data_IF_687966861349
#
_entry.id   IF_687966861349
#
_cell.length_a   1.000
_cell.length_b   1.000
_cell.length_c   1.000
_cell.angle_alpha   90.00
_cell.angle_beta   90.00
_cell.angle_gamma   90.00
#
_symmetry.space_group_name_H-M   'P 1'
#
loop_
_entity.id
_entity.type
_entity.pdbx_description
1 polymer ?
#
# COMPACT_ATOMS: atom_id res chain seq x y z
N UNK A 1 -17.54 -17.37 11.78
CA UNK A 1 -17.54 -17.81 10.85
C UNK A 1 -17.21 -17.01 9.03
N UNK A 2 -16.30 -17.50 8.37
CA UNK A 2 -16.22 -16.39 7.31
C UNK A 2 -16.94 -17.05 6.28
N UNK A 3 -16.05 -16.99 4.96
CA UNK A 3 -16.84 -17.14 3.55
C UNK A 3 -16.44 -18.48 3.11
N UNK A 4 -17.58 -19.27 3.41
CA UNK A 4 -17.55 -20.71 2.81
C UNK A 4 -16.96 -20.50 1.19
N UNK A 5 -16.60 -21.87 0.65
CA UNK A 5 -16.93 -22.22 -0.56
C UNK A 5 -17.79 -22.03 -1.40
N UNK A 6 -19.32 -21.85 -1.15
CA UNK A 6 -20.65 -21.23 -1.94
C UNK A 6 -20.17 -19.74 -2.16
N UNK A 7 -19.72 -19.38 -0.59
CA UNK A 7 -19.81 -17.91 -0.65
C UNK A 7 -18.67 -17.18 -1.17
N UNK A 8 -17.71 -17.89 -1.72
CA UNK A 8 -16.81 -17.37 -2.56
C UNK A 8 -16.93 -17.65 -4.28
N UNK A 9 -18.20 -18.34 -4.56
CA UNK A 9 -18.74 -18.78 -5.83
C UNK A 9 -19.10 -17.81 -6.26
N UNK A 10 -20.16 -17.28 -5.51
CA UNK A 10 -21.30 -16.25 -5.65
C UNK A 10 -20.57 -15.15 -5.64
N UNK A 11 -19.77 -14.52 -4.78
CA UNK A 11 -18.65 -13.47 -5.01
C UNK A 11 -18.32 -13.48 -6.29
N UNK A 12 -17.89 -14.09 -6.83
CA UNK A 12 -16.94 -14.31 -8.02
C UNK A 12 -17.92 -14.13 -8.89
N UNK A 13 -19.19 -15.26 -8.98
CA UNK A 13 -19.93 -14.73 -10.59
C UNK A 13 -20.93 -13.19 -10.24
N UNK A 14 -20.77 -12.41 -9.37
CA UNK A 14 -20.82 -11.07 -9.19
C UNK A 14 -19.86 -9.99 -9.13
N UNK A 15 -18.97 -10.25 -9.19
CA UNK A 15 -17.76 -9.72 -9.70
C UNK A 15 -17.57 -10.04 -11.35
N UNK A 16 -17.88 -11.02 -12.07
CA UNK A 16 -17.51 -11.07 -13.46
C UNK A 16 -18.97 -10.54 -14.03
N UNK A 17 -19.89 -10.74 -13.25
CA UNK A 17 -21.24 -9.65 -14.01
C UNK A 17 -20.90 -8.06 -13.25
N UNK A 18 -19.01 -7.53 -13.11
CA UNK A 18 -19.06 -6.02 -12.96
C UNK A 18 -19.36 -5.43 -11.84
N UNK A 19 -20.15 -6.13 -10.74
CA UNK A 19 -20.48 -5.13 -9.55
C UNK A 19 -19.81 -6.07 -8.30
N UNK A 20 -19.58 -4.95 -7.31
CA UNK A 20 -18.66 -4.99 -6.04
C UNK A 20 -19.59 -5.93 -5.26
N UNK A 21 -19.50 -7.25 -4.88
CA UNK A 21 -20.12 -7.21 -3.69
C UNK A 21 -19.77 -6.86 -2.08
N UNK A 22 -21.04 -6.49 -1.34
CA UNK A 22 -20.57 -5.92 0.03
C UNK A 22 -20.10 -6.91 1.49
N UNK A 23 -19.34 -7.18 1.67
CA UNK A 23 -18.83 -8.15 2.89
C UNK A 23 -18.54 -7.63 4.25
N UNK A 24 -18.91 -7.84 5.02
CA UNK A 24 -18.65 -8.12 6.72
C UNK A 24 -17.39 -8.64 7.09
N UNK A 25 -16.48 -8.12 7.65
CA UNK A 25 -15.26 -8.21 8.29
C UNK A 25 -15.51 -9.42 9.54
N UNK A 26 -15.07 -10.25 10.13
CA UNK A 26 -15.36 -11.22 11.23
C UNK A 26 -14.42 -10.53 12.45
N UNK A 27 -14.04 -11.11 13.23
CA UNK A 27 -13.37 -11.03 14.44
C UNK A 27 -12.13 -11.37 13.94
N UNK A 28 -11.62 -12.04 13.50
CA UNK A 28 -10.59 -12.29 12.86
C UNK A 28 -9.92 -11.69 11.90
N UNK A 29 -10.56 -10.19 11.68
CA UNK A 29 -9.95 -9.60 10.96
C UNK A 29 -9.10 -8.17 11.56
N UNK A 30 -9.48 -8.64 13.07
CA UNK A 30 -9.00 -7.78 14.14
C UNK A 30 -9.37 -6.08 14.35
N UNK A 31 -9.05 -5.06 13.87
CA UNK A 31 -9.36 -3.84 14.49
C UNK A 31 -10.68 -3.15 13.15
N UNK A 32 -10.63 -3.65 12.28
CA UNK A 32 -11.56 -3.73 11.17
C UNK A 32 -12.83 -4.47 11.39
N UNK A 33 -12.62 -5.77 12.58
CA UNK A 33 -14.26 -6.67 12.51
C UNK A 33 -15.39 -5.76 12.25
N UNK A 34 -16.48 -6.32 12.41
CA UNK A 34 -18.02 -5.86 12.44
C UNK A 34 -17.71 -4.34 11.17
N UNK A 35 -17.10 -3.92 10.60
CA UNK A 35 -17.07 -3.10 9.32
C UNK A 35 -17.75 -3.67 7.93
N UNK A 36 -17.91 -2.74 7.66
CA UNK A 36 -18.63 -3.23 5.88
C UNK A 36 -17.63 -2.68 4.53
N UNK A 37 -17.43 -3.77 3.90
CA UNK A 37 -16.17 -3.57 2.91
C UNK A 37 -17.15 -4.08 1.21
N UNK A 38 -16.38 -3.60 0.76
CA UNK A 38 -16.78 -4.32 -1.47
C UNK A 38 -15.13 -4.79 -1.66
N UNK A 39 -15.65 -6.28 -1.56
CA UNK A 39 -14.73 -6.97 -2.53
C UNK A 39 -14.41 -6.65 -4.07
N UNK A 40 -13.24 -5.84 -3.78
CA UNK A 40 -12.91 -5.17 -5.66
C UNK A 40 -12.33 -5.90 -6.23
N UNK A 41 -11.40 -7.34 -6.16
CA UNK A 41 -10.76 -8.36 -6.61
C UNK A 41 -11.06 -9.63 -5.85
N UNK A 42 -11.17 -10.70 -6.65
CA UNK A 42 -11.19 -12.04 -5.82
C UNK A 42 -10.02 -12.77 -6.90
N UNK A 43 -8.94 -13.12 -6.04
CA UNK A 43 -8.00 -13.61 -6.87
C UNK A 43 -8.04 -15.71 -6.74
N UNK A 44 -6.93 -16.28 -6.86
CA UNK A 44 -7.30 -17.54 -7.31
C UNK A 44 -7.09 -18.33 -5.82
N UNK A 45 -8.25 -19.27 -5.48
CA UNK A 45 -8.36 -19.40 -3.94
C UNK A 45 -7.05 -20.19 -3.41
N UNK A 46 -5.76 -20.00 -3.61
CA UNK A 46 -4.55 -20.21 -2.89
C UNK A 46 -4.42 -20.05 -1.42
N UNK A 47 -4.04 -21.16 -0.26
CA UNK A 47 -4.64 -20.64 1.24
C UNK A 47 -3.77 -19.67 1.29
N UNK A 48 -4.65 -18.92 1.84
CA UNK A 48 -3.79 -17.14 2.37
C UNK A 48 -4.86 -15.47 2.09
N UNK A 49 -4.61 -15.04 1.85
CA UNK A 49 -4.87 -13.49 1.38
C UNK A 49 -5.57 -13.48 0.04
N UNK A 50 -6.30 -13.73 -0.38
CA UNK A 50 -6.98 -13.74 -2.33
C UNK A 50 -8.07 -13.09 -1.98
N UNK A 51 -8.83 -12.32 -0.74
CA UNK A 51 -10.02 -11.37 -1.07
C UNK A 51 -9.86 -10.13 -1.06
N UNK A 52 -9.17 -9.14 -2.01
CA UNK A 52 -9.00 -7.80 -1.94
C UNK A 52 -10.17 -6.71 -1.55
N UNK A 53 -10.35 -6.26 -0.45
CA UNK A 53 -11.70 -5.71 0.02
C UNK A 53 -11.23 -4.24 0.38
N UNK A 54 -12.16 -3.46 -0.03
CA UNK A 54 -11.86 -1.98 0.00
C UNK A 54 -12.79 -1.63 0.95
N UNK A 55 -12.64 -1.34 1.90
CA UNK A 55 -13.28 -0.24 3.34
C UNK A 55 -12.93 1.03 3.09
N UNK A 56 -14.08 2.01 3.54
CA UNK A 56 -13.73 3.44 3.01
C UNK A 56 -12.39 4.01 2.28
N UNK A 57 -11.43 4.01 2.58
CA UNK A 57 -10.71 4.51 1.43
C UNK A 57 -8.81 3.90 1.46
N UNK A 58 -9.46 2.64 2.15
CA UNK A 58 -8.43 1.61 2.38
C UNK A 58 -8.64 0.63 1.62
N UNK A 59 -8.15 -0.17 1.12
CA UNK A 59 -7.86 -1.56 0.34
C UNK A 59 -6.31 -2.64 0.64
N UNK A 60 -7.43 -3.15 1.44
CA UNK A 60 -6.35 -4.57 1.71
C UNK A 60 -6.73 -5.83 1.15
N UNK A 61 -5.68 -6.78 1.59
CA UNK A 61 -5.69 -8.32 1.13
C UNK A 61 -6.65 -8.98 2.24
N UNK A 62 -7.50 -9.70 2.48
CA UNK A 62 -7.75 -10.60 3.24
C UNK A 62 -8.53 -11.88 3.28
N UNK A 63 -8.01 -13.17 4.29
CA UNK A 63 -8.82 -14.17 3.86
C UNK A 63 -10.19 -14.70 3.65
N UNK A 64 -10.29 -15.81 3.48
CA UNK A 64 -11.53 -16.18 4.15
C UNK A 64 -12.34 -16.25 5.40
N UNK A 65 -11.39 -16.51 6.11
CA UNK A 65 -11.86 -16.52 7.34
C UNK A 65 -12.36 -14.44 8.19
N UNK A 66 -11.50 -14.05 7.61
CA UNK A 66 -11.40 -12.48 8.10
C UNK A 66 -12.62 -11.95 7.49
N UNK A 67 -13.44 -12.31 6.50
CA UNK A 67 -14.56 -11.95 5.65
C UNK A 67 -15.88 -13.00 5.76
N UNK A 68 -17.30 -12.74 5.31
CA UNK A 68 -18.42 -13.09 5.42
C UNK A 68 -19.17 -12.06 4.92
N UNK A 69 -20.30 -13.29 3.94
CA UNK A 69 -21.64 -12.46 3.04
C UNK A 69 -22.63 -11.98 4.55
N UNK A 70 -22.74 -10.51 4.82
CA UNK A 70 -23.67 -10.02 5.52
C UNK A 70 -24.98 -11.06 5.15
N UNK A 71 -25.83 -11.60 6.53
CA UNK A 71 -26.89 -11.80 6.97
C UNK A 71 -27.71 -10.99 6.14
N UNK A 72 -29.21 -11.62 5.27
CA UNK A 72 -30.09 -10.79 4.55
C UNK A 72 -30.63 -10.02 5.61
N UNK A 73 -30.57 -8.21 5.78
CA UNK A 73 -30.73 -7.62 6.43
C UNK A 73 -29.95 -7.03 7.79
N UNK A 74 -28.96 -7.57 7.70
CA UNK A 74 -27.28 -7.26 8.80
C UNK A 74 -27.29 -5.95 8.31
N UNK A 75 -26.67 -5.36 7.13
CA UNK A 75 -26.54 -3.98 6.52
C UNK A 75 -27.69 -3.01 6.51
N UNK A 76 -28.90 -3.51 6.81
CA UNK A 76 -29.86 -2.60 6.83
C UNK A 76 -30.10 -2.03 8.80
N UNK A 77 -29.73 -3.31 9.59
CA UNK A 77 -29.52 -2.66 10.69
C UNK A 77 -28.96 -1.31 11.79
N UNK A 78 -27.32 -1.15 10.70
CA UNK A 78 -27.00 -0.21 10.93
C UNK A 78 -27.20 0.77 11.16
N UNK A 79 -28.38 1.74 10.77
CA UNK A 79 -28.91 2.82 10.96
C UNK A 79 -30.14 2.73 12.11
N UNK A 80 -30.50 1.81 12.79
CA UNK A 80 -31.49 1.51 14.04
C UNK A 80 -30.26 1.43 15.16
N UNK A 81 -30.16 2.69 16.03
CA UNK A 81 -29.85 2.97 17.32
C UNK A 81 -30.61 2.20 17.87
N UNK A 82 -30.29 1.41 19.16
CA UNK A 82 -31.08 0.27 19.61
C UNK A 82 -32.52 1.13 20.34
N UNK A 83 -33.51 1.57 19.44
CA UNK A 83 -34.72 1.76 20.48
C UNK A 83 -34.64 0.43 21.39
N UNK A 84 -35.10 0.38 22.59
CA UNK A 84 -35.21 -0.26 23.98
C UNK A 84 -36.61 -0.75 23.71
N UNK A 85 -36.76 -2.25 23.80
CA UNK A 85 -37.67 -3.00 23.22
C UNK A 85 -39.22 -2.68 24.75
N UNK A 86 -40.47 -2.37 24.27
CA UNK A 86 -41.24 -1.75 24.91
C UNK A 86 -42.19 -2.78 25.48
N UNK A 87 -42.77 -3.41 26.28
CA UNK A 87 -43.61 -4.12 27.35
C UNK A 87 -42.66 -3.55 28.93
N UNK A 88 -44.07 -3.80 29.64
CA UNK A 88 -45.24 -2.97 30.12
C UNK A 88 -45.54 -2.02 31.26
N UNK A 89 -46.90 -2.12 31.64
CA UNK A 89 -46.25 -0.98 32.61
C UNK A 89 -46.95 -0.71 33.97
N UNK A 90 -46.02 -0.52 35.20
CA UNK A 90 -46.92 0.01 36.46
C UNK A 90 -47.00 1.05 37.11
N UNK A 91 -47.43 1.92 37.96
CA UNK A 91 -47.72 2.57 38.61
C UNK A 91 -46.71 3.94 39.14
N UNK A 92 -47.70 4.78 39.18
CA UNK A 92 -47.48 6.14 39.65
C UNK A 92 -46.25 7.01 39.97
N UNK A 93 -46.41 8.18 39.71
CA UNK A 93 -45.71 9.87 39.84
C UNK A 93 -46.04 9.99 41.04
N UNK A 94 -44.89 10.48 42.26
CA UNK A 94 -45.32 12.35 42.22
C UNK A 94 -43.87 13.13 41.70
N UNK A 95 -43.89 14.33 41.38
CA UNK A 95 -43.72 15.73 41.70
C UNK A 95 -41.77 15.78 42.37
N UNK A 96 -41.28 16.92 41.14
CA UNK A 96 -39.91 17.23 41.49
C UNK A 96 -39.26 17.69 40.26
N UNK A 97 -39.77 18.91 40.26
CA UNK A 97 -39.57 20.31 39.13
C UNK A 97 -38.98 21.69 39.98
N UNK A 98 -38.53 22.87 39.28
CA UNK A 98 -37.33 22.45 38.51
C UNK A 98 -36.20 22.80 38.72
N UNK A 99 -35.77 24.24 37.78
CA UNK A 99 -34.44 25.07 38.56
C UNK A 99 -33.34 24.42 38.18
N UNK A 100 -32.38 24.69 37.00
CA UNK A 100 -32.70 26.20 36.46
C UNK A 100 -32.36 26.25 34.60
N UNK A 101 -33.04 26.56 34.09
CA UNK A 101 -33.09 26.94 32.60
C UNK A 101 -31.72 28.30 32.51
N UNK A 102 -31.58 28.06 31.28
CA UNK A 102 -31.77 30.02 31.21
C UNK A 102 -30.37 30.66 30.47
N UNK A 103 -30.10 30.84 29.13
CA UNK A 103 -29.16 31.84 28.65
C UNK A 103 -28.30 31.94 28.86
N UNK A 104 -27.00 32.17 28.07
CA UNK A 104 -27.15 32.78 27.42
C UNK A 104 -26.29 32.77 25.42
N UNK A 105 -26.71 33.93 24.65
CA UNK A 105 -26.43 33.82 23.60
C UNK A 105 -24.82 34.67 22.76
N UNK A 106 -24.66 34.27 21.99
CA UNK A 106 -23.83 35.73 20.96
C UNK A 106 -22.41 36.07 21.07
N UNK A 107 -21.20 36.27 20.48
CA UNK A 107 -20.97 36.48 19.42
C UNK A 107 -19.75 36.84 18.72
N UNK A 108 -19.25 36.19 17.39
CA UNK A 108 -18.76 36.75 16.33
C UNK A 108 -16.95 37.04 16.70
N UNK A 109 -16.08 36.83 15.91
CA UNK A 109 -15.04 37.62 15.65
C UNK A 109 -13.76 37.31 16.05
N UNK A 110 -12.38 37.79 15.41
CA UNK A 110 -10.78 37.79 15.84
C UNK A 110 -9.54 37.08 14.79
N UNK A 111 -9.77 37.61 13.87
CA UNK A 111 -8.55 37.40 12.74
C UNK A 111 -7.15 37.97 13.64
N UNK A 112 -6.07 37.08 13.18
CA UNK A 112 -4.58 37.36 13.25
C UNK A 112 -3.63 38.08 14.42
N UNK A 113 -2.56 37.63 14.25
CA UNK A 113 -1.41 38.09 15.40
C UNK A 113 -0.07 37.72 14.87
N UNK A 114 0.65 38.48 14.16
CA UNK A 114 2.00 38.44 13.94
C UNK A 114 2.77 39.40 14.27
N UNK A 115 4.09 38.91 15.17
CA UNK A 115 5.28 39.67 15.87
C UNK A 115 6.70 39.02 15.75
N UNK A 116 7.47 39.01 15.02
CA UNK A 116 8.16 40.32 15.05
C UNK A 116 9.31 41.13 16.55
N UNK A 117 10.55 40.97 15.37
CA UNK A 117 11.30 41.95 16.31
C UNK A 117 12.85 40.56 17.44
N UNK A 118 14.03 41.46 17.28
CA UNK A 118 14.81 42.25 16.20
C UNK A 118 16.36 41.55 16.84
N UNK A 119 17.31 42.08 16.22
CA UNK A 119 18.06 43.32 15.80
C UNK A 119 18.53 43.52 16.99
N UNK A 120 20.23 44.64 17.04
CA UNK A 120 21.15 44.37 16.66
C UNK A 120 22.48 44.61 17.46
N UNK A 121 24.12 44.73 17.09
CA UNK A 121 24.33 45.36 15.90
C UNK A 121 26.02 45.22 15.81
N UNK A 122 26.48 45.13 15.25
CA UNK A 122 28.18 45.21 14.87
C UNK A 122 29.38 44.92 16.01
N UNK A 123 30.72 44.93 15.70
CA UNK A 123 31.83 44.70 16.18
C UNK A 123 33.08 44.55 14.77
N UNK A 124 33.45 45.66 14.84
CA UNK A 124 34.93 45.66 14.08
C UNK A 124 35.92 45.45 14.66
N UNK A 125 37.39 44.95 14.24
CA UNK A 125 38.62 45.27 14.07
C UNK A 125 39.53 44.19 15.31
N UNK A 126 40.91 43.81 14.93
CA UNK A 126 41.60 43.22 15.49
C UNK A 126 43.05 42.57 14.67
N UNK A 127 44.02 43.24 14.49
CA UNK A 127 45.15 42.68 13.89
C UNK A 127 45.29 41.33 12.78
N UNK A 128 46.24 41.15 11.46
CA UNK A 128 47.46 41.17 11.50
C UNK A 128 47.96 40.57 11.70
N UNK A 129 49.20 39.42 11.21
CA UNK A 129 50.44 39.91 10.14
C UNK A 129 50.71 38.48 9.31
N UNK A 130 51.28 38.32 8.16
CA UNK A 130 51.23 38.01 7.08
C UNK A 130 51.77 36.78 6.80
N UNK A 131 51.30 35.98 5.76
CA UNK A 131 52.85 35.40 4.87
C UNK A 131 52.34 35.27 2.98
N UNK A 132 52.56 36.47 2.32
CA UNK A 132 53.27 36.47 0.74
C UNK A 132 53.78 35.29 0.19
N UNK A 133 53.01 35.32 -1.08
CA UNK A 133 53.36 35.57 -2.37
C UNK A 133 52.37 35.34 -3.70
N UNK A 134 52.04 36.50 -4.03
CA UNK A 134 51.85 36.47 -5.48
C UNK A 134 53.13 36.39 -6.35
N UNK A 135 52.55 37.44 -7.66
CA UNK A 135 51.35 36.80 -8.88
C UNK A 135 52.16 35.78 -10.01
N UNK A 136 51.19 35.20 -10.79
CA UNK A 136 51.67 35.76 -12.58
C UNK A 136 49.77 36.06 -13.04
N UNK A 137 49.61 36.96 -13.47
CA UNK A 137 48.46 37.07 -14.70
C UNK A 137 47.86 36.19 -15.30
N UNK A 138 46.76 36.14 -15.31
CA UNK A 138 45.86 36.04 -16.76
C UNK A 138 44.40 35.35 -16.66
N UNK A 139 43.76 36.04 -17.30
CA UNK A 139 42.30 35.73 -18.19
C UNK A 139 41.14 36.15 -17.43
N UNK A 140 40.46 37.51 -17.45
CA UNK A 140 38.87 37.68 -17.78
C UNK A 140 38.21 37.30 -17.75
N UNK A 141 37.26 37.22 -16.83
CA UNK A 141 36.28 36.45 -16.71
C UNK A 141 35.03 36.32 -17.79
N UNK A 142 34.87 35.07 -18.23
CA UNK A 142 34.31 34.56 -19.60
C UNK A 142 32.63 34.30 -19.22
N UNK A 143 31.94 35.14 -19.80
CA UNK A 143 30.04 35.67 -19.58
C UNK A 143 29.93 34.24 -19.68
N UNK A 144 28.43 33.65 -19.12
CA UNK A 144 27.81 32.14 -18.53
C UNK A 144 27.32 32.20 -19.55
N UNK A 145 27.66 31.07 -20.72
CA UNK A 145 26.90 30.24 -21.93
C UNK A 145 25.66 29.89 -21.73
N UNK A 146 24.40 30.78 -21.93
CA UNK A 146 23.12 30.42 -21.99
C UNK A 146 22.94 28.98 -22.69
N UNK A 147 22.36 27.99 -21.87
CA UNK A 147 22.11 26.50 -22.34
C UNK A 147 21.90 26.30 -23.21
N UNK A 148 22.48 25.80 -23.90
CA UNK A 148 21.39 25.44 -25.48
C UNK A 148 20.37 24.46 -25.50
N UNK A 149 19.50 25.20 -25.74
CA UNK A 149 18.20 24.63 -25.44
C UNK A 149 18.52 23.21 -26.26
N UNK A 150 18.28 21.78 -25.91
CA UNK A 150 18.26 20.68 -26.16
C UNK A 150 17.11 20.74 -27.47
N UNK A 151 17.07 19.88 -28.54
CA UNK A 151 15.67 19.65 -28.98
C UNK A 151 14.57 18.93 -28.37
N UNK A 152 13.60 19.16 -28.78
CA UNK A 152 12.81 19.00 -28.15
C UNK A 152 12.01 17.50 -27.96
N UNK A 153 12.84 16.12 -27.40
CA UNK A 153 12.90 14.84 -27.67
C UNK A 153 11.22 14.69 -27.82
N UNK A 154 11.17 13.67 -28.16
CA UNK A 154 10.10 12.84 -29.10
C UNK A 154 9.30 12.24 -26.94
N UNK A 155 8.43 11.70 -26.99
CA UNK A 155 7.86 10.92 -25.77
C UNK A 155 9.26 9.62 -25.61
N UNK A 156 10.29 9.94 -25.06
CA UNK A 156 10.93 8.92 -24.31
C UNK A 156 10.26 8.19 -23.11
N UNK A 157 10.32 6.29 -23.77
CA UNK A 157 9.36 6.08 -23.00
C UNK A 157 10.53 4.76 -22.48
N UNK A 158 11.05 4.49 -21.21
CA UNK A 158 11.84 3.75 -20.64
C UNK A 158 10.79 2.50 -20.00
N UNK A 159 11.47 0.95 -20.25
CA UNK A 159 10.45 0.29 -19.80
C UNK A 159 11.60 -0.29 -19.42
N UNK A 160 11.62 -0.75 -17.92
CA UNK A 160 12.63 -1.07 -16.92
C UNK A 160 12.00 -2.51 -16.20
N UNK A 161 12.93 -3.70 -16.58
CA UNK A 161 12.76 -4.75 -16.11
C UNK A 161 13.62 -4.71 -14.88
N UNK A 162 13.75 -5.24 -14.06
CA UNK A 162 14.88 -5.51 -12.96
C UNK A 162 14.39 -6.86 -11.62
N UNK A 163 15.33 -8.05 -11.49
CA UNK A 163 15.22 -8.86 -10.87
C UNK A 163 15.82 -8.37 -9.64
N UNK A 164 15.17 -8.60 -8.18
CA UNK A 164 16.06 -7.91 -7.03
C UNK A 164 14.68 -8.70 -6.23
N UNK A 165 15.53 -9.80 -4.95
CA UNK A 165 14.97 -10.63 -3.77
C UNK A 165 14.38 -11.43 -4.47
N UNK A 166 14.68 -12.39 -5.15
CA UNK A 166 14.46 -13.22 -6.12
C UNK A 166 12.69 -13.18 -6.74
N UNK A 167 12.35 -11.51 -6.79
CA UNK A 167 11.25 -11.25 -7.42
C UNK A 167 11.99 -10.76 -8.50
N UNK A 168 10.83 -11.01 -10.07
CA UNK A 168 11.11 -9.60 -11.06
C UNK A 168 9.80 -8.90 -11.14
N UNK A 169 10.29 -7.50 -11.59
CA UNK A 169 9.55 -6.49 -11.90
C UNK A 169 9.66 -5.46 -13.20
N UNK A 170 8.79 -4.99 -13.44
CA UNK A 170 8.66 -4.14 -14.36
C UNK A 170 7.60 -2.88 -14.10
N UNK A 171 9.20 -1.92 -14.60
CA UNK A 171 8.47 -0.70 -14.12
C UNK A 171 8.48 0.40 -15.48
N UNK A 172 8.02 1.47 -15.45
CA UNK A 172 7.67 2.53 -16.51
C UNK A 172 8.13 3.62 -16.44
N UNK A 173 8.75 4.22 -17.32
CA UNK A 173 8.88 5.70 -17.32
C UNK A 173 9.17 6.53 -18.11
N UNK A 174 8.21 8.07 -18.52
CA UNK A 174 7.95 9.17 -19.52
C UNK A 174 8.97 9.95 -19.69
N UNK A 175 10.10 10.04 -19.99
CA UNK A 175 11.07 10.67 -19.84
C UNK A 175 11.00 10.88 -18.11
N UNK A 176 11.75 12.06 -17.44
CA UNK A 176 11.60 12.34 -16.26
C UNK A 176 10.39 11.53 -14.91
N UNK A 177 9.71 11.30 -15.43
CA UNK A 177 8.21 10.91 -14.71
C UNK A 177 7.60 9.27 -15.08
N UNK A 178 7.81 8.77 -13.57
CA UNK A 178 7.60 7.42 -13.95
C UNK A 178 6.27 7.11 -14.15
N UNK A 179 5.78 6.42 -14.53
CA UNK A 179 4.30 6.68 -15.41
C UNK A 179 3.68 5.22 -14.83
N UNK A 180 4.29 4.36 -14.56
CA UNK A 180 4.09 2.61 -13.91
C UNK A 180 4.67 2.69 -12.47
N UNK A 181 4.42 1.98 -11.50
CA UNK A 181 5.29 1.71 -10.32
C UNK A 181 5.56 0.00 -10.69
N UNK A 182 6.98 -0.22 -10.14
CA UNK A 182 7.45 -1.55 -10.03
C UNK A 182 6.30 -2.45 -9.85
N UNK A 183 5.61 -3.36 -10.75
CA UNK A 183 4.80 -4.43 -10.88
C UNK A 183 5.53 -5.64 -10.55
N UNK A 184 5.47 -6.43 -9.87
CA UNK A 184 5.92 -7.68 -10.06
C UNK A 184 5.57 -8.67 -11.03
N UNK A 185 6.17 -9.32 -11.64
CA UNK A 185 5.73 -10.62 -12.46
C UNK A 185 6.13 -11.78 -12.59
N UNK A 186 5.83 -13.21 -12.99
CA UNK A 186 6.22 -14.44 -13.51
C UNK A 186 7.61 -14.21 -14.01
N UNK A 187 8.87 -15.01 -13.56
CA UNK A 187 9.64 -15.29 -14.24
C UNK A 187 9.66 -15.29 -15.75
N UNK A 188 8.28 -16.41 -16.10
CA UNK A 188 7.94 -17.00 -17.38
C UNK A 188 7.16 -15.70 -18.37
N UNK A 189 7.02 -14.54 -17.68
CA UNK A 189 6.41 -13.74 -17.94
C UNK A 189 7.51 -12.51 -18.58
N UNK A 190 8.54 -12.42 -17.64
CA UNK A 190 9.87 -11.87 -17.95
C UNK A 190 10.11 -12.14 -19.06
N UNK A 191 10.45 -13.17 -19.51
CA UNK A 191 11.25 -14.11 -20.68
C UNK A 191 10.54 -13.97 -21.90
N UNK A 192 9.20 -14.24 -21.81
CA UNK A 192 7.85 -13.76 -22.84
C UNK A 192 8.12 -12.25 -23.06
N UNK A 193 8.23 -11.25 -22.58
CA UNK A 193 8.59 -10.09 -22.65
C UNK A 193 10.13 -9.45 -23.26
N UNK A 194 11.37 -10.49 -22.99
CA UNK A 194 12.34 -9.91 -23.13
C UNK A 194 12.70 -11.10 -24.70
N UNK A 195 11.89 -11.94 -24.96
CA UNK A 195 11.63 -12.37 -26.38
C UNK A 195 11.05 -11.68 -27.50
N UNK A 196 9.48 -11.16 -26.97
CA UNK A 196 8.95 -10.11 -27.69
C UNK A 196 9.75 -9.05 -28.46
N UNK A 197 11.02 -8.50 -27.56
CA UNK A 197 12.07 -7.75 -27.84
C UNK A 197 12.90 -7.89 -28.91
N UNK A 198 12.81 -9.04 -29.16
CA UNK A 198 14.10 -9.93 -30.09
C UNK A 198 15.61 -9.60 -29.85
N UNK A 199 15.62 -9.44 -28.30
CA UNK A 199 16.83 -9.31 -28.40
C UNK A 199 17.73 -10.45 -27.73
N UNK A 200 18.69 -10.95 -28.38
CA UNK A 200 19.26 -12.08 -28.05
C UNK A 200 20.27 -11.97 -26.70
N UNK A 201 20.95 -10.90 -26.54
CA UNK A 201 21.72 -10.35 -25.57
C UNK A 201 21.21 -10.34 -24.23
N UNK A 202 19.71 -9.66 -24.02
CA UNK A 202 18.88 -9.53 -22.70
C UNK A 202 18.27 -10.93 -22.76
N UNK A 203 17.97 -11.90 -23.47
CA UNK A 203 17.33 -13.09 -23.42
C UNK A 203 18.53 -14.20 -22.77
N UNK A 204 19.57 -14.14 -22.70
CA UNK A 204 20.34 -14.66 -22.17
C UNK A 204 20.74 -14.71 -20.74
N UNK A 205 20.75 -13.14 -20.65
CA UNK A 205 21.24 -12.75 -19.17
C UNK A 205 19.72 -13.57 -18.22
N UNK A 206 18.72 -13.18 -18.99
CA UNK A 206 17.30 -13.16 -18.18
C UNK A 206 17.00 -14.81 -17.72
N UNK A 207 17.67 -15.40 -19.45
CA UNK A 207 17.54 -16.77 -18.65
C UNK A 207 18.40 -17.84 -18.18
N UNK A 208 19.69 -17.19 -17.72
CA UNK A 208 20.78 -17.30 -17.07
C UNK A 208 20.42 -17.44 -15.91
N UNK A 209 19.42 -16.01 -15.20
CA UNK A 209 19.00 -15.88 -13.76
C UNK A 209 17.53 -16.65 -13.83
N UNK A 210 17.28 -16.76 -14.92
CA UNK A 210 15.89 -18.08 -14.46
C UNK A 210 16.30 -19.54 -13.92
N UNK A 211 17.35 -19.86 -14.67
CA UNK A 211 17.71 -21.01 -14.69
C UNK A 211 18.61 -21.29 -13.37
N UNK A 212 19.42 -20.10 -12.56
CA UNK A 212 20.08 -20.00 -11.38
C UNK A 212 18.68 -19.77 -10.31
N UNK A 213 17.88 -19.15 -10.35
CA UNK A 213 16.42 -19.24 -9.54
C UNK A 213 15.82 -20.61 -9.28
N UNK A 214 15.82 -21.21 -10.93
CA UNK A 214 15.10 -22.50 -10.59
C UNK A 214 16.09 -23.96 -9.66
N UNK A 215 17.30 -23.49 -9.81
CA UNK A 215 18.68 -24.86 -9.11
C UNK A 215 18.43 -24.23 -8.23
N UNK A 216 18.22 -23.01 -7.47
CA UNK A 216 17.87 -22.69 -5.60
C UNK A 216 16.81 -23.27 -5.40
N UNK A 217 15.60 -22.77 -5.90
CA UNK A 217 14.57 -23.60 -5.74
C UNK A 217 14.56 -25.05 -5.73
N UNK A 218 15.08 -25.95 -6.86
CA UNK A 218 15.03 -27.26 -6.69
C UNK A 218 15.67 -28.05 -5.85
N UNK A 219 16.83 -27.07 -4.88
CA UNK A 219 17.66 -27.51 -4.19
C UNK A 219 17.23 -27.24 -2.74
N UNK A 220 16.59 -26.36 -2.40
CA UNK A 220 15.84 -26.05 -1.55
C UNK A 220 15.01 -27.39 -0.91
N UNK A 221 14.23 -27.31 -2.03
CA UNK A 221 12.64 -28.80 -2.32
C UNK A 221 12.98 -30.22 -2.02
N UNK A 222 14.20 -30.33 -2.48
CA UNK A 222 14.93 -31.58 -2.43
C UNK A 222 15.62 -32.00 -0.32
N UNK A 223 16.51 -30.59 -0.24
CA UNK A 223 16.59 -30.06 1.32
C UNK A 223 15.41 -30.47 2.67
N UNK A 224 14.43 -29.83 1.97
CA UNK A 224 13.17 -30.23 2.53
C UNK A 224 12.20 -31.37 2.53
N UNK A 225 12.59 -32.19 1.42
CA UNK A 225 12.22 -33.49 1.30
C UNK A 225 13.07 -33.98 2.34
N UNK A 226 14.81 -34.28 2.44
CA UNK A 226 15.35 -34.70 3.29
C UNK A 226 15.36 -34.70 4.67
N UNK A 227 14.77 -33.57 4.91
CA UNK A 227 14.67 -33.06 6.44
C UNK A 227 13.32 -33.73 6.89
N UNK A 228 12.15 -33.91 5.97
CA UNK A 228 10.78 -34.38 6.40
C UNK A 228 11.01 -35.86 6.54
N UNK A 229 11.61 -36.60 5.49
CA UNK A 229 12.68 -38.07 5.91
C UNK A 229 13.08 -38.40 6.94
N UNK A 230 14.25 -37.51 7.24
CA UNK A 230 15.03 -37.49 8.71
C UNK A 230 13.66 -37.67 10.49
N UNK A 231 12.57 -36.57 9.91
CA UNK A 231 11.80 -36.55 10.93
C UNK A 231 10.98 -37.50 10.78
N UNK A 232 10.23 -37.96 10.06
CA UNK A 232 9.38 -39.61 9.75
C UNK A 232 10.08 -40.49 10.08
N UNK A 233 11.63 -40.90 10.12
CA UNK A 233 12.34 -42.15 10.62
C UNK A 233 12.11 -41.79 12.12
N UNK A 234 12.63 -40.59 12.07
CA UNK A 234 12.48 -40.57 13.45
C UNK A 234 11.09 -40.69 14.56
N UNK A 235 10.00 -40.31 13.93
CA UNK A 235 8.69 -40.67 14.22
C UNK A 235 8.83 -42.29 14.52
N UNK A 236 8.81 -42.98 13.62
CA UNK A 236 9.03 -43.89 13.17
C UNK A 236 9.88 -44.97 14.06
N UNK A 237 10.61 -44.77 14.99
CA UNK A 237 11.40 -45.07 15.90
C UNK A 237 10.81 -45.21 17.66
N UNK A 238 9.85 -44.16 17.39
CA UNK A 238 9.30 -43.67 18.27
C UNK A 238 7.99 -44.59 18.53
N UNK A 239 7.53 -45.04 17.72
CA UNK A 239 5.63 -45.43 17.55
C UNK A 239 5.64 -46.81 17.45
#
# INVERSE_FOLDING_TARGET
MGLSTADVQVIEETLASGKHPKVVFTDSAGQIAGRVGKVMRLEEPAEGEFVTVRFGNDELPFSAADVRIPARGELSRATRKPAAEPEEPAITPPQGAPLLAERHNDVDNGSNGTTKRGAMSDQESGAAVPRQADPVDANRPAPRRKAAAKPKAGPELTVSLTFKDDEWSVSASKGTKMIARPVPVKASKAVELVNSLESPAVAAVVEEIVEQSRVAASEEADRLRQQLADVEARLAELS
#
